data_IF_389415582770
#
_entry.id   IF_389415582770
#
_cell.length_a   1.000
_cell.length_b   1.000
_cell.length_c   1.000
_cell.angle_alpha   90.00
_cell.angle_beta   90.00
_cell.angle_gamma   90.00
#
_symmetry.space_group_name_H-M   'P 1'
#
loop_
_entity.id
_entity.type
_entity.pdbx_description
1 polymer ?
#
# COMPACT_ATOMS: atom_id res chain seq x y z
N UNK A 1 -28.83 -29.03 -24.87
CA UNK A 1 -27.12 -29.47 -23.45
C UNK A 1 -25.93 -29.40 -24.45
N UNK A 2 -25.62 -29.10 -25.38
CA UNK A 2 -24.40 -28.93 -25.79
C UNK A 2 -24.01 -27.97 -25.59
N UNK A 3 -24.99 -26.30 -25.56
CA UNK A 3 -24.85 -24.54 -25.01
C UNK A 3 -24.41 -24.87 -23.47
N UNK A 4 -25.01 -25.50 -22.83
CA UNK A 4 -24.49 -25.95 -21.44
C UNK A 4 -23.36 -26.19 -20.76
N UNK A 5 -22.94 -26.84 -22.00
CA UNK A 5 -21.82 -27.95 -21.32
C UNK A 5 -20.58 -26.75 -21.55
N UNK A 6 -20.67 -26.22 -22.62
CA UNK A 6 -19.56 -25.47 -23.29
C UNK A 6 -19.67 -24.07 -22.11
N UNK A 7 -20.76 -23.54 -21.49
CA UNK A 7 -20.55 -22.77 -20.48
C UNK A 7 -20.14 -23.24 -19.31
N UNK A 8 -20.33 -24.33 -19.01
CA UNK A 8 -19.66 -24.59 -17.68
C UNK A 8 -17.75 -24.78 -17.72
N UNK A 9 -17.73 -25.43 -19.32
CA UNK A 9 -16.26 -25.75 -19.53
C UNK A 9 -15.73 -24.34 -19.36
N UNK A 10 -16.27 -23.20 -20.24
CA UNK A 10 -15.06 -22.16 -20.34
C UNK A 10 -15.24 -21.00 -18.76
N UNK A 11 -16.15 -21.66 -17.89
CA UNK A 11 -16.27 -20.94 -16.54
C UNK A 11 -15.49 -21.39 -15.87
N UNK A 12 -14.93 -22.74 -16.03
CA UNK A 12 -14.18 -23.54 -14.88
C UNK A 12 -12.77 -22.84 -15.74
N UNK A 13 -12.27 -22.67 -16.71
CA UNK A 13 -10.85 -22.54 -17.09
C UNK A 13 -11.06 -20.95 -16.66
N UNK A 14 -11.48 -20.34 -16.69
CA UNK A 14 -11.75 -18.51 -16.09
C UNK A 14 -11.57 -18.67 -14.52
N UNK A 15 -12.15 -19.86 -14.38
CA UNK A 15 -11.91 -19.71 -12.48
C UNK A 15 -10.46 -20.33 -11.90
N UNK A 16 -10.25 -21.13 -12.92
CA UNK A 16 -8.42 -22.10 -12.77
C UNK A 16 -7.68 -21.33 -13.29
N UNK A 17 -7.89 -20.41 -14.22
CA UNK A 17 -6.37 -18.87 -14.49
C UNK A 17 -6.57 -17.95 -13.54
N UNK A 18 -7.77 -17.92 -12.73
CA UNK A 18 -8.04 -16.69 -11.85
C UNK A 18 -7.26 -17.42 -10.49
N UNK A 19 -7.48 -18.66 -9.93
CA UNK A 19 -6.94 -19.07 -8.84
C UNK A 19 -5.16 -19.35 -9.01
N UNK A 20 -4.93 -19.85 -10.12
CA UNK A 20 -3.23 -19.75 -10.51
C UNK A 20 -2.58 -18.26 -10.34
N UNK A 21 -3.22 -17.23 -11.13
CA UNK A 21 -2.92 -16.27 -10.85
C UNK A 21 -2.75 -15.95 -8.99
N UNK A 22 -3.97 -15.52 -8.25
CA UNK A 22 -4.19 -15.76 -6.90
C UNK A 22 -2.63 -16.24 -6.36
N UNK A 23 -2.77 -17.67 -6.48
CA UNK A 23 -1.70 -18.24 -5.49
C UNK A 23 -0.02 -17.53 -6.38
N UNK A 24 0.29 -17.51 -7.48
CA UNK A 24 1.47 -16.84 -7.95
C UNK A 24 2.30 -15.81 -7.69
N UNK A 25 0.61 -14.82 -7.26
CA UNK A 25 0.76 -13.71 -6.62
C UNK A 25 1.38 -13.47 -5.60
N UNK A 26 0.61 -14.14 -4.11
CA UNK A 26 0.82 -14.81 -2.83
C UNK A 26 2.26 -15.30 -2.69
N UNK A 27 2.61 -16.15 -3.61
CA UNK A 27 3.95 -17.31 -3.47
C UNK A 27 4.72 -15.88 -3.51
N UNK A 28 5.22 -15.21 -4.75
CA UNK A 28 6.14 -13.86 -5.22
C UNK A 28 5.73 -13.07 -3.70
N UNK A 29 4.76 -12.85 -3.24
CA UNK A 29 4.81 -12.08 -2.01
C UNK A 29 5.70 -12.26 -0.82
N UNK A 30 5.25 -13.93 -0.48
CA UNK A 30 5.92 -14.52 0.61
C UNK A 30 7.30 -14.59 0.26
N UNK A 31 7.77 -15.08 -0.91
CA UNK A 31 8.88 -14.93 -1.27
C UNK A 31 10.35 -13.54 -1.80
N UNK A 32 9.55 -12.54 -2.06
CA UNK A 32 9.98 -11.24 -1.92
C UNK A 32 9.94 -10.33 -0.50
N UNK A 33 9.18 -11.01 0.45
CA UNK A 33 9.25 -11.06 2.22
C UNK A 33 10.75 -11.55 2.88
N UNK A 34 10.69 -12.75 2.54
CA UNK A 34 11.23 -13.83 2.92
C UNK A 34 13.04 -13.30 2.88
N UNK A 35 13.24 -12.89 1.67
CA UNK A 35 14.62 -12.37 0.99
C UNK A 35 14.75 -11.03 2.13
N UNK A 36 14.00 -10.33 2.82
CA UNK A 36 13.60 -8.86 3.34
C UNK A 36 15.24 -8.38 3.30
N UNK A 37 15.05 -7.84 1.92
CA UNK A 37 15.89 -6.55 1.00
C UNK A 37 15.23 -5.42 0.43
N UNK A 38 14.06 -4.33 1.52
CA UNK A 38 13.66 -3.45 1.04
C UNK A 38 14.35 -2.45 0.90
N UNK A 39 13.91 -1.66 -0.08
CA UNK A 39 14.40 -0.87 -0.76
C UNK A 39 12.76 0.85 -0.88
N UNK A 40 13.43 1.78 -0.85
CA UNK A 40 12.77 3.09 -0.72
C UNK A 40 11.65 2.94 -2.32
N UNK A 41 10.68 2.86 -2.34
CA UNK A 41 10.18 3.40 -3.94
C UNK A 41 9.11 4.59 -3.41
N UNK A 42 8.86 5.28 -4.15
CA UNK A 42 7.89 6.46 -4.53
C UNK A 42 7.07 6.24 -5.50
N UNK A 43 5.75 6.88 -5.21
CA UNK A 43 4.47 6.19 -5.96
C UNK A 43 4.02 7.11 -7.11
N UNK A 44 3.56 7.27 -8.17
CA UNK A 44 3.01 8.21 -9.16
C UNK A 44 1.46 7.67 -9.28
N UNK A 45 0.25 8.03 -9.16
CA UNK A 45 -0.97 7.67 -9.94
C UNK A 45 -0.60 7.78 -11.39
N UNK A 46 -1.40 6.80 -11.89
CA UNK A 46 -1.71 6.73 -13.28
C UNK A 46 -2.65 6.84 -14.01
N UNK A 47 -3.59 7.18 -14.73
CA UNK A 47 -4.88 6.54 -15.22
C UNK A 47 -5.14 5.26 -15.14
N UNK A 48 -4.37 4.08 -14.93
CA UNK A 48 -4.60 2.53 -15.17
C UNK A 48 -4.19 2.12 -14.22
N UNK A 49 -3.96 2.69 -12.72
CA UNK A 49 -2.99 2.08 -11.84
C UNK A 49 -2.43 2.83 -11.30
N UNK A 50 -1.32 2.25 -10.35
CA UNK A 50 0.09 3.23 -9.83
C UNK A 50 0.90 2.80 -9.83
N UNK A 51 1.69 3.64 -10.36
CA UNK A 51 3.24 3.57 -10.31
C UNK A 51 4.15 3.97 -9.68
N UNK A 52 5.27 2.81 -9.11
CA UNK A 52 6.18 2.87 -8.07
C UNK A 52 8.07 2.98 -9.10
N UNK A 53 8.57 3.40 -8.18
CA UNK A 53 9.78 4.08 -9.07
C UNK A 53 10.47 3.51 -8.05
N UNK A 54 11.66 3.04 -7.88
CA UNK A 54 12.77 2.82 -7.07
C UNK A 54 14.24 2.48 -7.72
N UNK A 55 15.16 2.97 -6.60
CA UNK A 55 16.55 2.84 -7.16
C UNK A 55 17.60 2.06 -6.29
N UNK A 56 17.84 0.91 -7.18
CA UNK A 56 19.18 -0.21 -6.43
C UNK A 56 19.98 -0.32 -7.32
N UNK A 57 21.50 -0.07 -6.93
CA UNK A 57 22.45 -0.16 -7.26
C UNK A 57 22.68 0.80 -8.35
N UNK A 58 22.62 1.98 -8.11
CA UNK A 58 22.51 3.29 -8.99
C UNK A 58 21.83 3.17 -10.39
N UNK A 59 20.91 2.19 -10.47
CA UNK A 59 19.74 1.96 -11.32
C UNK A 59 18.33 2.05 -10.74
N UNK A 60 17.70 2.59 -11.62
CA UNK A 60 16.46 3.31 -11.50
C UNK A 60 15.36 1.93 -12.13
N UNK A 61 14.40 1.09 -11.34
CA UNK A 61 13.73 0.71 -11.78
C UNK A 61 12.12 1.40 -11.74
N UNK A 62 11.04 0.12 -12.45
CA UNK A 62 9.63 1.31 -12.22
C UNK A 62 8.62 -0.02 -12.34
N UNK A 63 7.62 0.32 -12.22
CA UNK A 63 6.58 -1.04 -11.94
C UNK A 63 5.05 -0.07 -11.62
N UNK A 64 4.51 -1.24 -12.61
CA UNK A 64 2.81 -0.58 -12.44
C UNK A 64 2.06 -1.34 -11.99
N UNK A 65 1.28 -1.28 -11.18
CA UNK A 65 -0.02 -1.94 -10.65
C UNK A 65 -0.87 -1.90 -11.27
N UNK A 66 -1.72 -2.81 -11.33
CA UNK A 66 -3.10 -2.50 -12.06
C UNK A 66 -3.94 -2.12 -11.38
N UNK A 67 -3.74 -1.89 -10.08
CA UNK A 67 -5.00 -1.30 -9.29
C UNK A 67 -4.38 0.01 -8.69
N UNK A 68 -5.17 0.79 -8.93
CA UNK A 68 -5.12 2.56 -8.82
C UNK A 68 -6.07 2.50 -7.37
N UNK A 69 -5.12 3.30 -6.77
CA UNK A 69 -5.01 3.72 -5.05
C UNK A 69 -5.46 4.80 -4.56
N UNK A 70 -7.08 4.40 -4.87
CA UNK A 70 -7.66 6.17 -5.08
C UNK A 70 -6.87 7.07 -3.73
N UNK A 71 -6.40 6.22 -2.26
CA UNK A 71 -6.38 7.65 -1.06
C UNK A 71 -4.53 7.66 -1.37
N UNK A 72 -4.01 7.25 -2.49
CA UNK A 72 -2.72 7.67 -2.69
C UNK A 72 -2.41 9.10 -2.94
N UNK A 73 -1.40 9.95 -2.80
CA UNK A 73 -1.03 11.26 -2.75
C UNK A 73 0.57 10.61 -3.93
N UNK A 74 0.39 11.63 -5.21
CA UNK A 74 1.80 11.69 -5.58
C UNK A 74 2.99 11.86 -5.12
N UNK A 75 4.06 10.92 -5.05
CA UNK A 75 5.18 11.38 -4.14
C UNK A 75 5.70 10.86 -3.14
N UNK A 76 4.10 10.27 -2.90
CA UNK A 76 4.49 9.36 -1.40
C UNK A 76 5.46 8.26 -1.34
N UNK A 77 5.84 7.83 0.14
CA UNK A 77 6.77 6.58 -0.41
C UNK A 77 6.45 5.26 0.51
N UNK A 78 7.19 4.52 0.10
CA UNK A 78 6.58 2.80 0.62
C UNK A 78 7.46 1.91 0.54
N UNK A 79 7.70 1.10 1.25
CA UNK A 79 8.66 0.05 1.16
C UNK A 79 8.15 -0.85 -0.15
N UNK A 80 9.65 -0.90 -0.32
CA UNK A 80 9.25 -1.98 -1.99
C UNK A 80 9.90 -2.93 -1.57
N UNK A 81 9.71 -4.59 -1.83
CA UNK A 81 10.80 -5.72 -1.49
C UNK A 81 11.08 -6.10 -2.96
N UNK A 82 12.45 -6.14 -3.05
CA UNK A 82 12.89 -6.82 -4.02
C UNK A 82 14.22 -8.37 -4.20
N UNK A 83 13.77 -8.61 -5.41
CA UNK A 83 15.38 -9.47 -5.36
C UNK A 83 16.60 -9.07 -5.81
N UNK A 84 17.66 -9.12 -4.70
CA UNK A 84 18.73 -8.46 -5.87
C UNK A 84 19.33 -8.89 -6.49
N UNK A 85 19.20 -10.02 -6.89
CA UNK A 85 19.40 -10.77 -8.45
C UNK A 85 18.52 -10.28 -9.12
N UNK A 86 17.33 -10.37 -9.29
CA UNK A 86 16.60 -9.47 -10.56
C UNK A 86 15.79 -8.57 -9.80
N UNK A 87 16.55 -7.33 -9.46
CA UNK A 87 15.78 -6.29 -9.28
C UNK A 87 14.25 -5.99 -10.13
N UNK A 88 13.65 -6.38 -11.25
CA UNK A 88 12.35 -6.91 -11.88
C UNK A 88 11.55 -7.34 -11.01
N UNK A 89 11.86 -8.39 -10.21
CA UNK A 89 11.23 -8.81 -9.38
C UNK A 89 11.02 -8.32 -8.45
N UNK A 90 9.62 -7.34 -8.35
CA UNK A 90 9.45 -6.37 -7.31
C UNK A 90 7.98 -6.35 -6.97
N UNK A 91 8.07 -5.77 -5.26
CA UNK A 91 6.60 -5.84 -4.72
C UNK A 91 6.64 -4.58 -4.00
N UNK A 92 5.86 -3.53 -4.24
CA UNK A 92 5.48 -2.71 -3.16
C UNK A 92 4.51 -3.06 -2.54
N UNK A 93 4.76 -2.59 -0.88
CA UNK A 93 4.12 -2.26 0.33
C UNK A 93 3.00 -1.37 1.08
N UNK A 94 1.97 -0.73 0.28
CA UNK A 94 1.12 0.01 0.67
C UNK A 94 1.15 0.00 2.12
N UNK A 95 1.29 -1.00 3.00
CA UNK A 95 0.87 -0.76 4.95
C UNK A 95 2.14 -0.28 5.41
N UNK A 96 3.36 -0.36 4.57
CA UNK A 96 4.28 -0.04 5.10
C UNK A 96 5.32 1.56 4.53
N UNK A 97 4.53 2.61 4.69
CA UNK A 97 4.79 3.42 4.51
C UNK A 97 6.11 3.87 5.32
N UNK A 98 7.32 5.02 4.19
CA UNK A 98 8.58 5.16 4.88
C UNK A 98 8.65 6.36 5.31
N UNK A 99 8.41 6.82 6.85
CA UNK A 99 8.51 7.73 7.07
C UNK A 99 10.08 8.53 7.45
N UNK A 100 10.23 9.46 7.02
CA UNK A 100 11.91 10.04 7.48
C UNK A 100 11.89 11.05 8.52
N UNK A 101 11.96 10.89 9.21
CA UNK A 101 11.98 11.53 10.95
C UNK A 101 12.61 13.31 10.73
N UNK A 102 13.23 13.07 9.77
CA UNK A 102 13.62 14.44 9.46
C UNK A 102 12.74 15.33 8.56
N UNK A 103 12.03 14.38 8.15
CA UNK A 103 11.16 15.23 7.47
C UNK A 103 9.55 15.30 7.14
N UNK A 104 9.04 14.69 8.27
CA UNK A 104 8.05 14.61 8.86
C UNK A 104 7.91 15.05 10.68
N UNK A 105 6.79 15.62 10.82
CA UNK A 105 6.33 16.09 12.60
C UNK A 105 5.26 15.04 12.71
N UNK A 106 5.36 15.52 14.10
CA UNK A 106 4.06 14.59 14.77
C UNK A 106 2.54 15.95 14.48
N UNK A 107 1.49 15.10 14.64
CA UNK A 107 0.16 15.46 15.21
C UNK A 107 -0.72 14.44 15.85
N UNK A 108 -2.03 15.16 16.48
CA UNK A 108 -2.87 14.02 17.04
C UNK A 108 -4.12 13.43 15.82
N UNK A 109 -4.36 12.25 15.40
CA UNK A 109 -5.69 11.69 14.49
C UNK A 109 -7.25 12.02 15.85
N UNK A 110 -7.58 12.81 15.16
CA UNK A 110 -9.06 13.69 16.05
C UNK A 110 -10.02 12.27 16.03
N UNK A 111 -9.94 11.99 14.78
CA UNK A 111 -11.08 10.89 14.52
C UNK A 111 -10.36 9.36 13.71
N UNK A 112 -10.71 8.26 13.89
CA UNK A 112 -10.22 7.05 12.89
C UNK A 112 -11.55 6.19 12.68
N UNK A 113 -11.58 5.81 11.67
CA UNK A 113 -12.45 5.29 11.31
C UNK A 113 -12.06 4.11 10.19
N UNK A 114 -12.49 2.80 10.23
CA UNK A 114 -12.02 1.26 9.23
C UNK A 114 -13.77 1.67 8.30
N UNK A 115 -13.06 1.59 7.38
CA UNK A 115 -14.19 1.29 5.83
C UNK A 115 -13.83 0.15 5.34
N UNK A 116 -13.27 -0.95 5.43
CA UNK A 116 -13.23 -2.03 5.00
C UNK A 116 -13.28 -3.54 6.26
N UNK A 117 -13.76 -4.23 6.11
CA UNK A 117 -13.28 -5.72 6.30
C UNK A 117 -12.98 -6.51 5.95
N UNK A 118 -11.85 -7.45 6.14
CA UNK A 118 -10.87 -8.09 4.82
C UNK A 118 -9.44 -8.03 5.50
N UNK A 119 -8.91 -8.75 4.64
CA UNK A 119 -7.01 -8.79 5.02
C UNK A 119 -6.44 -7.44 4.72
N UNK A 120 -6.95 -6.31 3.94
CA UNK A 120 -6.25 -5.21 4.23
C UNK A 120 -7.55 -4.51 4.68
N UNK A 121 -7.70 -3.65 5.75
CA UNK A 121 -8.07 -2.71 6.43
C UNK A 121 -7.85 -1.39 5.73
N UNK A 122 -8.70 -0.52 5.45
CA UNK A 122 -8.14 0.95 5.14
C UNK A 122 -9.25 1.50 6.17
N UNK A 123 -7.89 2.55 7.13
CA UNK A 123 -8.17 3.52 8.05
C UNK A 123 -8.32 4.76 7.07
N UNK A 124 -9.25 5.53 7.50
CA UNK A 124 -9.70 7.19 7.39
C UNK A 124 -9.62 7.59 8.55
N UNK A 125 -8.74 8.59 8.64
CA UNK A 125 -8.43 9.29 9.87
C UNK A 125 -8.33 10.72 9.45
N UNK A 126 -8.47 11.84 10.69
CA UNK A 126 -8.43 13.47 10.80
C UNK A 126 -7.64 13.71 11.76
N UNK A 127 -7.07 14.59 11.12
CA UNK A 127 -5.89 14.96 12.03
C UNK A 127 -5.97 16.87 11.81
N UNK A 128 -5.37 17.67 12.91
CA UNK A 128 -5.32 19.27 12.33
C UNK A 128 -4.02 19.58 12.58
N UNK A 129 -3.52 20.26 11.20
CA UNK A 129 -1.95 20.80 11.43
C UNK A 129 -2.14 22.10 10.77
N UNK A 130 -1.29 22.76 11.93
CA UNK A 130 -1.27 24.45 11.47
C UNK A 130 -2.73 24.95 11.56
N UNK A 131 -3.52 24.82 12.11
CA UNK A 131 -4.93 25.16 12.34
C UNK A 131 -5.93 24.90 11.32
N UNK A 132 -5.30 23.63 9.97
CA UNK A 132 -6.18 23.32 9.24
C UNK A 132 -6.16 21.88 9.14
N UNK A 133 -7.39 21.50 9.37
CA UNK A 133 -7.96 20.18 9.45
C UNK A 133 -7.86 19.17 7.84
N UNK A 134 -7.21 17.61 8.31
CA UNK A 134 -6.33 17.31 7.20
C UNK A 134 -7.79 15.80 7.12
N UNK A 135 -7.94 15.39 5.87
CA UNK A 135 -8.49 13.78 5.96
C UNK A 135 -7.66 13.23 5.40
N UNK A 136 -7.15 11.67 5.88
CA UNK A 136 -6.30 10.74 5.28
C UNK A 136 -6.37 9.45 5.25
N UNK A 137 -6.09 8.57 4.38
CA UNK A 137 -6.40 7.10 4.15
C UNK A 137 -5.04 6.28 4.53
N UNK A 138 -4.76 5.43 5.36
CA UNK A 138 -3.82 4.55 5.41
C UNK A 138 -4.27 3.09 5.27
N UNK A 139 -3.74 2.34 3.98
CA UNK A 139 -4.04 0.89 4.08
C UNK A 139 -3.58 0.21 5.47
N UNK A 140 -3.95 -0.43 6.16
CA UNK A 140 -3.44 -1.26 7.50
C UNK A 140 -3.68 -2.53 7.59
N UNK A 141 -2.48 -3.04 7.78
CA UNK A 141 -2.63 -4.56 7.31
C UNK A 141 -3.46 -5.36 8.49
N UNK A 142 -3.63 -6.75 8.32
CA UNK A 142 -4.73 -7.54 9.11
C UNK A 142 -4.21 -6.90 10.16
N UNK A 143 -3.37 -7.60 11.34
CA UNK A 143 -2.77 -7.28 12.10
C UNK A 143 -1.96 -6.55 12.63
N UNK A 144 -1.88 -5.34 12.36
CA UNK A 144 -1.90 -3.69 12.85
C UNK A 144 -2.16 -3.68 14.18
N UNK A 145 -1.54 -2.67 14.67
CA UNK A 145 -1.72 -1.78 16.00
C UNK A 145 -2.62 -1.20 15.95
N UNK A 146 -3.39 -0.62 14.67
CA UNK A 146 -3.93 0.65 14.50
C UNK A 146 -5.78 0.25 15.13
N UNK A 147 -6.06 1.39 15.98
CA UNK A 147 -7.24 1.20 16.67
C UNK A 147 -8.12 2.88 15.99
N UNK A 148 -9.61 2.91 16.52
CA UNK A 148 -10.57 3.88 16.86
C UNK A 148 -9.79 5.01 17.75
N UNK A 149 -8.89 4.79 18.79
CA UNK A 149 -8.12 5.37 19.77
C UNK A 149 -7.17 6.32 19.49
N UNK A 150 -7.41 7.54 19.57
CA UNK A 150 -6.27 8.62 18.88
C UNK A 150 -5.31 7.84 19.33
N UNK A 151 -4.44 8.30 18.17
CA UNK A 151 -2.89 7.90 17.57
C UNK A 151 -2.58 8.82 16.98
N UNK A 152 -1.11 9.23 16.97
CA UNK A 152 -0.03 9.81 16.65
C UNK A 152 -0.04 9.67 14.61
N UNK A 153 -0.19 10.64 14.15
CA UNK A 153 0.01 11.05 12.99
C UNK A 153 1.44 11.45 12.54
N UNK A 154 2.18 10.67 11.40
CA UNK A 154 3.71 11.45 11.03
C UNK A 154 2.40 12.25 9.55
N UNK A 155 3.10 13.55 10.03
CA UNK A 155 2.89 15.11 9.01
C UNK A 155 3.92 15.08 8.24
N UNK A 156 4.62 14.56 6.76
CA UNK A 156 5.33 15.60 5.95
C UNK A 156 5.32 17.08 5.89
N UNK A 157 6.23 17.54 6.76
CA UNK A 157 6.89 19.30 6.80
C UNK A 157 6.37 19.49 5.36
N UNK A 158 7.02 19.46 3.85
CA UNK A 158 6.50 20.01 2.85
C UNK A 158 5.19 20.03 2.08
N UNK A 159 4.46 19.00 2.81
CA UNK A 159 2.89 18.97 2.31
C UNK A 159 2.67 17.87 3.23
N UNK A 160 1.18 18.44 3.97
CA UNK A 160 0.96 17.56 4.66
C UNK A 160 -0.23 16.52 4.59
N UNK A 161 -0.90 16.68 3.31
CA UNK A 161 -1.46 15.93 2.73
C UNK A 161 -0.69 14.01 2.47
N UNK A 162 0.58 14.09 2.69
CA UNK A 162 1.66 12.86 2.84
C UNK A 162 1.50 12.80 4.05
N UNK A 163 0.94 12.16 4.84
CA UNK A 163 0.42 11.59 6.02
C UNK A 163 0.50 10.51 6.88
N UNK A 164 0.95 9.59 7.53
CA UNK A 164 0.57 8.19 8.25
C UNK A 164 0.14 8.23 9.67
N UNK A 165 -0.87 7.31 9.56
CA UNK A 165 -1.48 6.77 11.19
C UNK A 165 -0.02 5.80 11.29
N UNK A 166 0.40 5.80 12.84
CA UNK A 166 0.91 5.06 13.11
C UNK A 166 1.05 4.46 14.35
N UNK A 167 1.28 3.19 15.02
CA UNK A 167 0.55 2.71 16.31
C UNK A 167 0.96 3.65 17.85
N UNK A 168 1.49 4.77 17.88
CA UNK A 168 1.74 5.34 18.62
C UNK A 168 0.53 6.07 19.08
N UNK A 169 0.06 5.62 20.76
CA UNK A 169 -1.31 6.77 20.93
C UNK A 169 -0.87 8.53 20.92
N UNK A 170 -1.87 8.89 20.66
CA UNK A 170 -1.51 10.04 21.09
C UNK A 170 -2.27 10.63 22.59
N UNK A 171 -1.31 11.29 23.03
CA UNK A 171 -1.81 11.65 24.03
C UNK A 171 -1.38 13.13 24.82
#
# INVERSE_FOLDING_TARGET
MKELFSLVIVTLIIIGIFQYRMKSTQERYEYLHSINAPVTGQVQKIAKGTKYTFTFRGKKYTKTTGKQMRSLIDGEKYTVFMDPNDPQNSIIDFHLPMYDTSRFTQACATKIQFLSTGSSQLARFNFNYQGQEFKRFHYAARDSCFSTKPSMVWVKLSDPRISYLTCKPCF
#
